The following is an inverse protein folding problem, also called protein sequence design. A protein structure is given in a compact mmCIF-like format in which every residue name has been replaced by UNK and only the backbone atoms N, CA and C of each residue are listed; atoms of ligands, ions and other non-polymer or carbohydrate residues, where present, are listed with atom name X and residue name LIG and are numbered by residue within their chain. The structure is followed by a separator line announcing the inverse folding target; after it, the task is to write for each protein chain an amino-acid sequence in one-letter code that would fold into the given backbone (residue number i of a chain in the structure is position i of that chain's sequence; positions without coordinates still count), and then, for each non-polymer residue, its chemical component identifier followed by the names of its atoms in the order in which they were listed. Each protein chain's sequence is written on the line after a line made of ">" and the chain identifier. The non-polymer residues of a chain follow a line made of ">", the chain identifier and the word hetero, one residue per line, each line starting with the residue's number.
data_IF_416278030131
#
_entry.id   IF_416278030131
#
_cell.length_a   1.000
_cell.length_b   1.000
_cell.length_c   1.000
_cell.angle_alpha   90.00
_cell.angle_beta   90.00
_cell.angle_gamma   90.00
#
_symmetry.space_group_name_H-M   'P 1'
#
loop_
_entity.id
_entity.type
_entity.pdbx_description
1 polymer ?
#
# COMPACT_ATOMS: atom_id res chain seq x y z
N UNK A 1 11.53 32.73 11.79
CA UNK A 1 9.93 33.26 10.79
C UNK A 1 10.02 32.07 9.64
N UNK A 2 9.01 30.88 10.12
CA UNK A 2 9.08 29.77 9.14
C UNK A 2 8.39 29.96 8.37
N UNK A 3 8.73 29.88 6.92
CA UNK A 3 8.07 29.81 5.39
C UNK A 3 7.41 28.95 5.63
N UNK A 4 6.10 28.94 5.46
CA UNK A 4 5.00 28.29 5.02
C UNK A 4 4.95 27.19 3.20
N UNK A 5 4.67 26.08 2.88
CA UNK A 5 4.77 25.90 1.93
C UNK A 5 4.11 26.37 1.07
N UNK A 6 5.19 26.57 0.06
CA UNK A 6 4.19 27.73 -1.13
C UNK A 6 3.81 26.75 -2.00
N UNK A 7 2.19 26.61 -1.91
CA UNK A 7 1.34 25.97 -2.92
C UNK A 7 1.76 26.20 -4.49
N UNK A 8 2.08 25.33 -5.51
CA UNK A 8 1.98 25.47 -6.49
C UNK A 8 0.47 25.88 -7.24
N UNK A 9 0.53 26.77 -8.24
CA UNK A 9 -0.95 27.22 -8.65
C UNK A 9 -1.01 26.23 -9.91
N UNK A 10 -0.57 24.91 -10.34
CA UNK A 10 -1.39 24.25 -10.94
C UNK A 10 -0.96 22.72 -10.47
N UNK A 11 -2.37 21.99 -10.34
CA UNK A 11 -3.14 20.54 -10.00
C UNK A 11 -1.90 19.44 -9.77
N UNK A 12 -0.72 19.67 -9.71
CA UNK A 12 0.07 18.31 -9.23
C UNK A 12 0.02 18.25 -7.43
N UNK A 13 -0.58 17.07 -7.77
CA UNK A 13 -0.07 16.94 -5.71
C UNK A 13 1.18 16.76 -5.50
N UNK A 14 1.73 17.31 -4.22
CA UNK A 14 3.05 17.69 -4.12
C UNK A 14 3.45 16.34 -3.58
N UNK A 15 4.76 16.74 -2.11
CA UNK A 15 4.83 15.47 -1.54
C UNK A 15 3.83 15.47 -0.51
N UNK A 16 4.10 14.19 0.42
CA UNK A 16 2.92 13.46 1.15
C UNK A 16 3.80 13.87 2.59
N UNK A 17 2.70 13.91 3.50
CA UNK A 17 2.71 13.85 4.79
C UNK A 17 2.01 12.78 5.45
N UNK A 18 3.01 11.83 5.92
CA UNK A 18 2.44 10.25 6.44
C UNK A 18 2.74 10.31 7.84
N UNK A 19 1.58 10.24 8.97
CA UNK A 19 1.66 10.31 10.55
C UNK A 19 1.79 8.61 10.99
N UNK A 20 2.34 8.23 11.68
CA UNK A 20 2.23 6.47 12.35
C UNK A 20 2.22 6.56 13.91
N UNK A 21 0.69 5.61 14.14
CA UNK A 21 1.43 5.72 15.62
C UNK A 21 0.09 4.46 15.92
N UNK A 22 0.76 3.15 16.57
CA UNK A 22 0.17 2.80 17.53
C UNK A 22 -0.69 3.46 18.72
N UNK A 23 -2.38 3.40 18.60
CA UNK A 23 -2.81 4.02 19.64
C UNK A 23 -3.05 3.28 20.94
N UNK A 24 -2.99 2.58 20.64
CA UNK A 24 -3.13 1.60 22.24
C UNK A 24 -4.63 1.46 22.55
N UNK A 25 -5.25 1.30 21.54
CA UNK A 25 -7.06 1.07 21.53
C UNK A 25 -7.48 2.04 22.75
N UNK A 26 -7.04 3.46 21.83
CA UNK A 26 -7.39 4.92 22.73
C UNK A 26 -8.11 5.42 21.39
N UNK A 27 -9.46 5.12 21.42
CA UNK A 27 -10.62 5.72 20.84
C UNK A 27 -10.43 7.08 21.30
N UNK A 28 -10.47 8.08 21.81
CA UNK A 28 -10.54 9.39 22.10
C UNK A 28 -9.19 9.96 21.90
N UNK A 29 -8.14 9.39 21.87
CA UNK A 29 -6.73 10.37 21.14
C UNK A 29 -7.31 9.91 19.61
N UNK A 30 -7.20 8.94 19.35
CA UNK A 30 -7.61 8.72 17.68
C UNK A 30 -8.63 10.52 17.20
N UNK A 31 -9.76 10.23 17.96
CA UNK A 31 -10.91 11.30 17.66
C UNK A 31 -10.57 12.75 17.85
N UNK A 32 -9.52 13.07 18.57
CA UNK A 32 -8.65 14.29 19.07
C UNK A 32 -7.88 14.42 17.66
N UNK A 33 -6.83 13.32 17.64
CA UNK A 33 -5.76 13.29 16.73
C UNK A 33 -5.79 13.90 15.14
N UNK A 34 -7.59 13.12 14.78
CA UNK A 34 -7.62 13.79 13.78
C UNK A 34 -8.20 14.60 13.46
N UNK A 35 -9.07 16.11 14.25
CA UNK A 35 -8.97 17.33 14.00
C UNK A 35 -7.92 17.70 14.35
N UNK A 36 -6.78 17.31 15.20
CA UNK A 36 -5.53 18.30 15.64
C UNK A 36 -4.52 18.19 14.04
N UNK A 37 -4.20 17.23 13.63
CA UNK A 37 -3.32 16.86 12.22
C UNK A 37 -3.81 17.57 10.81
N UNK A 38 -5.68 17.59 10.70
CA UNK A 38 -5.69 17.75 9.42
C UNK A 38 -5.14 18.96 8.46
N UNK A 39 -4.19 19.97 8.90
CA UNK A 39 -3.80 20.97 8.31
C UNK A 39 -2.46 20.18 8.40
N UNK A 40 -1.97 19.37 8.76
CA UNK A 40 -0.53 19.62 8.52
C UNK A 40 0.15 17.86 7.99
N UNK A 41 -1.04 16.67 7.59
CA UNK A 41 -1.03 15.54 7.43
C UNK A 41 -1.90 15.36 6.62
N UNK A 42 -1.69 14.47 5.33
CA UNK A 42 -2.53 13.94 4.44
C UNK A 42 -2.90 12.66 4.91
N UNK A 43 -2.18 11.65 5.27
CA UNK A 43 -2.28 10.38 5.59
C UNK A 43 -1.74 9.79 7.21
N UNK A 44 -2.75 9.24 7.34
CA UNK A 44 -2.57 8.65 8.98
C UNK A 44 -2.84 7.27 9.28
N UNK A 45 -1.72 6.40 9.61
CA UNK A 45 -1.55 5.14 9.82
C UNK A 45 -1.38 5.37 11.25
N UNK A 46 -2.50 4.20 12.14
CA UNK A 46 -2.50 3.78 13.27
C UNK A 46 -3.07 1.94 13.19
N UNK A 47 -2.25 1.67 14.23
CA UNK A 47 -2.16 0.61 14.56
C UNK A 47 -2.80 0.03 16.40
N UNK A 48 -3.31 -1.22 16.52
CA UNK A 48 -4.16 -1.43 17.68
C UNK A 48 -5.32 -0.35 18.14
N UNK A 49 -6.70 0.17 17.15
CA UNK A 49 -7.65 0.35 17.28
C UNK A 49 -8.68 -0.35 17.87
N UNK A 50 -9.04 0.53 18.95
CA UNK A 50 -10.44 0.17 19.39
C UNK A 50 -11.52 0.61 19.11
N UNK A 51 -12.67 -0.34 18.85
CA UNK A 51 -13.72 -0.36 17.76
C UNK A 51 -14.39 -0.66 18.73
N UNK A 52 -16.23 0.48 18.83
CA UNK A 52 -16.65 1.02 19.66
C UNK A 52 -18.09 0.96 19.06
N UNK A 53 -18.99 0.99 19.69
CA UNK A 53 -20.98 0.83 19.02
C UNK A 53 -20.79 2.15 18.97
N UNK A 54 -21.00 2.65 17.53
CA UNK A 54 -21.25 4.13 16.77
C UNK A 54 -22.44 4.56 16.96
N UNK A 55 -23.64 3.71 16.79
CA UNK A 55 -25.39 3.97 16.78
C UNK A 55 -25.66 2.55 16.70
N UNK A 56 -26.81 2.65 17.35
CA UNK A 56 -28.01 0.92 17.24
C UNK A 56 -28.60 1.46 15.60
N UNK A 57 -28.90 0.23 15.34
CA UNK A 57 -29.90 0.14 13.85
C UNK A 57 -31.18 -0.47 14.08
N UNK A 58 -31.85 -0.29 13.64
CA UNK A 58 -32.87 -1.00 13.53
C UNK A 58 -33.40 -2.27 13.19
N UNK A 59 -33.47 -3.67 13.59
CA UNK A 59 -33.06 -4.93 13.14
C UNK A 59 -34.43 -5.53 13.05
N UNK A 60 -34.36 -6.06 12.04
CA UNK A 60 -35.36 -7.17 12.03
C UNK A 60 -35.58 -8.36 12.57
N UNK A 61 -34.26 -8.59 13.43
CA UNK A 61 -34.20 -10.04 14.17
C UNK A 61 -33.92 -9.58 15.84
N UNK A 62 -33.52 -8.09 16.17
CA UNK A 62 -33.22 -7.57 17.26
C UNK A 62 -34.62 -6.99 18.00
N UNK A 63 -35.18 -6.80 19.30
CA UNK A 63 -35.93 -5.59 19.54
C UNK A 63 -35.17 -4.47 19.57
N UNK A 64 -33.68 -4.71 19.74
CA UNK A 64 -33.47 -3.52 20.28
C UNK A 64 -32.46 -2.76 19.58
N UNK A 65 -32.48 -3.42 18.23
CA UNK A 65 -31.25 -3.13 17.11
C UNK A 65 -30.27 -3.42 16.85
N UNK A 66 -29.56 -3.49 16.06
CA UNK A 66 -27.96 -4.22 15.62
C UNK A 66 -27.21 -2.97 16.46
N UNK A 67 -26.33 -3.33 16.98
CA UNK A 67 -24.61 -2.29 17.38
C UNK A 67 -23.97 -2.14 16.28
N UNK A 68 -23.87 -0.70 15.70
CA UNK A 68 -22.90 -0.41 14.64
C UNK A 68 -21.31 -0.35 15.26
N UNK A 69 -20.78 -1.44 15.41
CA UNK A 69 -19.27 -0.40 15.59
C UNK A 69 -18.36 -0.36 14.87
N UNK A 70 -17.46 0.74 15.01
CA UNK A 70 -16.77 1.56 13.97
C UNK A 70 -15.54 2.51 14.88
N UNK A 71 -14.52 2.76 13.78
CA UNK A 71 -13.46 3.55 14.47
C UNK A 71 -14.07 5.40 13.88
N UNK A 72 -13.23 6.34 15.23
CA UNK A 72 -13.79 7.48 14.93
C UNK A 72 -13.81 7.99 13.63
N UNK A 73 -14.78 8.72 12.98
CA UNK A 73 -15.04 9.01 11.53
C UNK A 73 -14.93 11.26 12.03
N UNK A 74 -13.92 11.48 10.63
CA UNK A 74 -14.19 13.27 11.10
C UNK A 74 -14.17 13.94 9.37
N UNK A 75 -14.77 14.69 9.34
CA UNK A 75 -15.40 15.10 7.71
C UNK A 75 -13.79 15.32 6.93
N UNK A 76 -12.85 15.62 6.76
CA UNK A 76 -11.77 15.83 6.35
C UNK A 76 -10.91 14.64 5.90
N UNK A 77 -11.33 13.13 6.72
CA UNK A 77 -10.36 12.25 6.26
C UNK A 77 -11.79 10.97 5.52
N UNK A 78 -10.87 10.25 4.57
CA UNK A 78 -11.62 9.10 4.29
C UNK A 78 -10.96 8.38 5.19
N UNK A 79 -11.57 7.41 5.66
CA UNK A 79 -11.43 6.35 6.70
C UNK A 79 -11.43 5.11 5.94
N UNK A 80 -10.50 4.55 5.86
CA UNK A 80 -10.18 2.94 5.04
C UNK A 80 -10.23 1.77 5.87
N UNK A 81 -10.68 0.84 6.07
CA UNK A 81 -10.34 -0.34 7.10
C UNK A 81 -10.47 -1.50 6.11
N UNK A 82 -10.43 -2.51 6.62
CA UNK A 82 -10.89 -4.05 6.69
C UNK A 82 -12.32 -4.45 7.11
N UNK A 83 -13.05 -4.50 6.83
CA UNK A 83 -14.47 -5.69 7.42
C UNK A 83 -13.63 -6.60 8.35
N UNK A 84 -14.36 -6.12 9.15
CA UNK A 84 -13.95 -7.71 10.29
C UNK A 84 -14.57 -8.95 9.50
N UNK A 85 -13.33 -10.18 9.83
CA UNK A 85 -13.66 -11.48 8.98
C UNK A 85 -13.80 -12.29 10.67
N UNK A 86 -14.69 -13.14 10.40
CA UNK A 86 -14.96 -13.90 11.58
C UNK A 86 -15.20 -13.57 12.85
N UNK A 87 -15.76 -12.58 13.08
CA UNK A 87 -15.36 -11.87 14.49
C UNK A 87 -14.57 -10.92 14.87
N UNK A 88 -13.09 -10.94 13.73
CA UNK A 88 -11.94 -10.67 14.42
C UNK A 88 -12.11 -8.89 13.54
N UNK A 89 -11.89 -7.72 14.35
CA UNK A 89 -11.74 -6.41 13.74
C UNK A 89 -10.22 -6.50 13.70
N UNK A 90 -10.06 -5.41 12.29
CA UNK A 90 -8.41 -5.59 12.20
C UNK A 90 -7.88 -4.18 13.21
N UNK A 91 -6.54 -4.66 13.47
CA UNK A 91 -6.01 -3.65 14.33
C UNK A 91 -5.45 -2.29 13.49
N UNK A 92 -5.30 -2.80 12.44
CA UNK A 92 -4.90 -1.67 11.28
C UNK A 92 -5.59 -0.54 10.52
N UNK A 93 -5.58 0.43 10.74
CA UNK A 93 -6.05 1.74 9.74
C UNK A 93 -5.54 2.33 9.02
N UNK A 94 -6.16 3.25 7.99
CA UNK A 94 -5.63 4.51 7.53
C UNK A 94 -6.88 5.23 7.13
N UNK A 95 -6.67 7.00 7.97
CA UNK A 95 -7.00 7.63 7.19
C UNK A 95 -6.10 8.50 6.00
N UNK A 96 -7.18 8.86 4.87
CA UNK A 96 -6.49 9.25 4.51
C UNK A 96 -6.91 11.10 4.27
N UNK A 97 -6.33 12.12 4.09
CA UNK A 97 -6.85 13.30 3.70
C UNK A 97 -7.88 13.62 2.29
N UNK A 98 -9.09 14.00 2.49
CA UNK A 98 -10.04 14.31 1.37
C UNK A 98 -9.30 15.20 0.57
N UNK A 99 -8.26 15.56 0.28
CA UNK A 99 -7.96 16.88 -0.65
C UNK A 99 -6.76 15.45 -1.61
N UNK A 100 -6.40 14.14 -0.61
CA UNK A 100 -5.89 13.50 -1.67
C UNK A 100 -7.42 12.42 -2.17
N UNK A 101 -8.13 13.00 -2.58
CA UNK A 101 -9.25 12.34 -3.22
C UNK A 101 -8.67 12.02 -4.64
N UNK A 102 -8.03 12.79 -5.11
CA UNK A 102 -8.28 13.26 -6.83
C UNK A 102 -7.22 11.88 -7.07
N UNK A 103 -6.42 11.35 -6.01
CA UNK A 103 -5.49 10.04 -6.69
C UNK A 103 -6.29 9.01 -6.19
N UNK A 104 -7.57 8.84 -5.95
CA UNK A 104 -8.34 7.56 -5.64
C UNK A 104 -8.15 6.84 -5.13
N UNK A 105 -7.64 7.16 -3.92
CA UNK A 105 -7.05 6.11 -2.85
C UNK A 105 -7.95 4.80 -2.47
N UNK A 106 -7.17 4.09 -2.72
CA UNK A 106 -7.79 2.35 -2.24
C UNK A 106 -7.26 1.32 -1.38
N UNK A 107 -8.01 0.81 -0.51
CA UNK A 107 -7.43 -0.18 -0.33
C UNK A 107 -7.01 -1.36 -1.03
N UNK A 108 -6.11 -2.26 -0.88
CA UNK A 108 -5.99 -3.20 -1.69
C UNK A 108 -5.85 -4.52 -0.62
N UNK A 109 -6.70 -5.79 -1.22
CA UNK A 109 -6.90 -6.91 0.06
C UNK A 109 -6.67 -7.83 -1.36
N UNK A 110 -6.58 -8.35 -2.50
CA UNK A 110 -6.80 -9.34 -3.54
C UNK A 110 -5.19 -10.12 -3.57
N UNK A 111 -4.16 -9.80 -3.57
CA UNK A 111 -2.89 -10.62 -2.80
C UNK A 111 -2.70 -10.81 -1.55
N UNK A 112 -2.85 -9.66 -0.45
CA UNK A 112 -3.16 -9.81 1.27
C UNK A 112 -3.98 -9.53 1.75
N UNK A 113 -4.34 -10.03 2.55
CA UNK A 113 -5.56 -9.63 3.18
C UNK A 113 -5.90 -10.11 4.79
N UNK A 114 -4.93 -9.82 5.54
CA UNK A 114 -4.34 -9.66 7.20
C UNK A 114 -5.32 -9.00 7.96
N UNK A 115 -6.03 -8.90 8.91
CA UNK A 115 -6.26 -7.76 10.31
C UNK A 115 -5.22 -7.13 10.44
N UNK A 116 -4.09 -7.62 10.73
CA UNK A 116 -2.74 -6.40 11.08
C UNK A 116 -1.79 -5.96 9.80
N UNK A 117 -2.73 -6.07 9.10
CA UNK A 117 -2.44 -5.59 7.23
C UNK A 117 -3.15 -4.42 6.75
N UNK A 118 -2.44 -3.21 6.24
CA UNK A 118 -2.59 -2.87 5.52
C UNK A 118 -2.50 -1.75 3.93
N UNK A 119 -3.17 -2.21 3.06
CA UNK A 119 -2.10 -1.40 2.28
C UNK A 119 -2.88 -0.31 1.35
N UNK A 120 -2.29 0.89 1.11
CA UNK A 120 -2.74 1.70 0.60
C UNK A 120 -2.50 2.08 -0.72
N UNK A 121 -2.87 1.86 -1.44
CA UNK A 121 -2.56 2.43 -3.20
C UNK A 121 -3.25 3.65 -3.37
N UNK A 122 -2.41 5.27 -3.84
CA UNK A 122 -3.15 5.74 -4.53
C UNK A 122 -2.33 5.79 -6.28
N UNK A 123 -3.29 6.46 -6.55
CA UNK A 123 -3.34 6.54 -8.22
C UNK A 123 -2.78 7.79 -8.79
N UNK A 124 -1.56 8.10 -9.51
CA UNK A 124 -0.88 9.40 -9.90
C UNK A 124 -1.03 8.89 -11.73
N UNK A 125 -0.94 10.01 -12.19
CA UNK A 125 -0.99 10.03 -13.79
C UNK A 125 0.75 9.02 -14.01
N UNK A 126 1.03 9.07 -13.35
CA UNK A 126 3.09 8.05 -13.83
C UNK A 126 2.72 6.84 -12.98
N UNK A 127 1.49 6.43 -12.49
CA UNK A 127 1.67 4.85 -12.08
C UNK A 127 0.92 4.85 -10.88
N UNK A 128 0.83 4.13 -9.96
CA UNK A 128 0.62 3.82 -8.73
C UNK A 128 1.68 3.90 -7.83
N UNK A 129 1.52 4.44 -6.36
CA UNK A 129 1.93 4.41 -5.22
C UNK A 129 1.62 3.44 -3.80
N UNK A 130 2.54 2.06 -3.55
CA UNK A 130 1.63 1.69 -2.45
C UNK A 130 2.66 1.93 -1.10
N UNK A 131 1.50 2.14 -0.29
CA UNK A 131 2.39 2.31 1.15
C UNK A 131 1.64 1.25 2.14
N UNK A 132 2.53 1.04 2.87
CA UNK A 132 2.28 0.10 3.95
C UNK A 132 1.96 0.03 5.55
N UNK A 133 0.68 -0.49 6.15
CA UNK A 133 0.60 0.18 7.51
C UNK A 133 0.87 -1.37 8.12
N UNK A 134 1.98 -1.62 8.72
CA UNK A 134 1.81 -3.24 9.62
C UNK A 134 1.79 -2.75 11.02
N UNK A 135 1.05 -3.95 11.69
CA UNK A 135 1.56 -4.47 13.16
C UNK A 135 1.54 -6.20 12.98
N UNK A 136 2.73 -6.00 13.99
CA UNK A 136 3.46 -7.59 13.88
C UNK A 136 3.17 -7.80 15.47
N UNK A 137 2.44 -8.87 15.86
CA UNK A 137 2.09 -9.37 16.73
C UNK A 137 3.27 -9.48 17.51
N UNK A 138 2.93 -10.52 18.65
CA UNK A 138 4.26 -10.98 19.69
C UNK A 138 4.91 -12.57 19.01
N UNK A 139 3.88 -13.23 17.88
CA UNK A 139 4.43 -14.41 17.19
C UNK A 139 4.98 -13.81 15.89
N UNK A 140 4.93 -12.17 15.84
CA UNK A 140 5.24 -11.99 14.18
C UNK A 140 5.00 -12.54 12.75
N UNK A 141 3.28 -13.06 13.22
CA UNK A 141 2.85 -13.81 12.29
C UNK A 141 2.71 -12.75 11.08
N UNK A 142 2.56 -11.49 10.96
CA UNK A 142 2.90 -10.39 10.04
C UNK A 142 3.90 -10.63 8.93
N UNK A 143 5.19 -10.30 9.74
CA UNK A 143 6.54 -10.28 9.10
C UNK A 143 7.07 -11.58 8.35
N UNK A 144 6.41 -12.77 8.68
CA UNK A 144 6.37 -13.97 8.08
C UNK A 144 5.54 -14.29 7.25
N UNK A 145 4.24 -13.87 7.23
CA UNK A 145 3.24 -13.89 5.82
C UNK A 145 3.66 -13.02 4.48
N UNK A 146 4.51 -11.75 5.25
CA UNK A 146 5.02 -10.94 4.13
C UNK A 146 6.28 -11.47 3.63
N UNK A 147 7.38 -12.23 3.92
CA UNK A 147 8.18 -13.19 3.54
C UNK A 147 7.68 -14.44 2.27
N UNK A 148 6.63 -14.83 3.43
CA UNK A 148 6.13 -15.67 2.24
C UNK A 148 5.48 -15.23 1.15
N UNK A 149 5.02 -14.29 0.81
CA UNK A 149 4.26 -13.76 -0.04
C UNK A 149 4.93 -12.58 -1.08
N UNK A 150 6.54 -13.05 -0.57
CA UNK A 150 7.27 -11.47 -1.36
C UNK A 150 7.14 -11.20 -2.75
N UNK A 151 7.18 -12.78 -3.86
CA UNK A 151 6.47 -13.05 -5.24
C UNK A 151 5.10 -12.25 -5.51
N UNK A 152 4.32 -11.90 -5.00
CA UNK A 152 3.42 -11.31 -5.22
C UNK A 152 2.81 -10.17 -4.53
N UNK A 153 3.89 -9.47 -3.50
CA UNK A 153 3.64 -7.98 -3.15
C UNK A 153 4.04 -7.05 -4.19
N UNK A 154 3.44 -6.11 -4.55
CA UNK A 154 3.51 -4.48 -5.09
C UNK A 154 4.44 -3.86 -4.40
N UNK A 155 5.02 -3.25 -5.54
CA UNK A 155 6.34 -2.60 -5.38
C UNK A 155 5.74 -1.39 -3.95
N UNK A 156 6.25 -1.46 -2.76
CA UNK A 156 5.93 -0.10 -1.94
C UNK A 156 7.34 0.91 -2.40
N UNK A 157 6.80 2.06 -1.51
CA UNK A 157 7.53 3.31 -1.26
C UNK A 157 7.57 3.42 -0.01
N UNK A 158 6.64 2.88 0.66
CA UNK A 158 6.58 3.18 2.51
C UNK A 158 5.87 1.84 3.02
N UNK A 159 6.74 1.49 4.43
CA UNK A 159 6.37 0.65 5.00
C UNK A 159 6.52 0.82 6.41
N UNK A 160 5.37 1.22 7.26
CA UNK A 160 5.51 1.47 8.48
C UNK A 160 4.90 0.79 9.26
N UNK A 161 5.15 1.16 10.59
CA UNK A 161 4.62 0.03 11.44
C UNK A 161 4.93 -0.10 12.73
N UNK A 162 4.44 -1.06 13.60
CA UNK A 162 4.44 -1.36 15.29
C UNK A 162 4.95 -2.99 15.01
N UNK A 163 6.22 -2.85 14.47
CA UNK A 163 6.59 -4.58 14.62
C UNK A 163 7.22 -5.08 15.66
N UNK A 164 6.68 -4.69 17.54
CA UNK A 164 7.02 -5.57 17.72
C UNK A 164 8.52 -6.52 18.13
N UNK A 165 9.85 -5.80 17.14
CA UNK A 165 11.49 -6.51 17.26
C UNK A 165 12.00 -5.63 17.73
N UNK A 166 12.76 -6.29 18.49
CA UNK A 166 14.00 -5.54 18.97
C UNK A 166 14.88 -6.28 18.07
N UNK A 167 16.15 -5.58 17.50
CA UNK A 167 17.54 -5.54 17.36
C UNK A 167 18.48 -4.17 17.57
N UNK A 168 19.71 -4.27 17.33
CA UNK A 168 20.81 -3.76 18.05
C UNK A 168 20.61 -3.01 16.70
N UNK A 169 20.53 -2.70 15.32
CA UNK A 169 20.37 -2.11 14.10
C UNK A 169 19.62 -0.86 14.70
N UNK A 170 18.50 -0.86 15.54
CA UNK A 170 17.66 0.31 15.89
C UNK A 170 17.60 0.67 17.01
N UNK A 171 18.12 -0.30 18.03
CA UNK A 171 18.27 -0.04 19.95
C UNK A 171 19.70 -1.00 20.05
N UNK A 172 20.85 0.33 19.96
CA UNK A 172 22.23 -0.53 20.46
C UNK A 172 22.36 -0.79 21.71
N UNK A 173 21.33 -0.46 23.05
CA UNK A 173 20.56 -1.22 24.01
C UNK A 173 19.94 -2.31 24.26
N UNK A 174 19.74 -2.89 22.65
CA UNK A 174 19.35 -4.63 23.38
C UNK A 174 20.49 -5.63 23.01
N UNK A 175 20.73 -6.45 23.62
CA UNK A 175 21.51 -7.35 24.07
C UNK A 175 21.69 -8.56 22.56
N UNK A 176 20.42 -8.80 21.86
CA UNK A 176 20.22 -9.79 21.44
C UNK A 176 19.69 -9.28 19.35
N UNK A 177 19.90 -10.22 18.72
CA UNK A 177 19.42 -10.11 17.57
C UNK A 177 18.56 -11.26 17.33
N UNK A 178 17.36 -10.78 17.25
CA UNK A 178 16.71 -11.95 17.19
C UNK A 178 16.38 -12.38 15.70
N UNK A 179 16.25 -13.46 15.09
CA UNK A 179 16.07 -13.71 13.95
C UNK A 179 14.81 -12.97 13.16
N UNK A 180 13.83 -12.56 13.56
CA UNK A 180 12.71 -12.18 12.99
C UNK A 180 13.50 -10.54 12.69
N UNK A 181 14.22 -10.30 13.49
CA UNK A 181 14.91 -8.41 12.79
C UNK A 181 15.45 -8.78 11.78
N UNK A 182 16.15 -10.02 11.11
CA UNK A 182 16.97 -10.20 10.30
C UNK A 182 16.05 -10.47 9.29
N UNK A 183 15.10 -10.93 9.49
CA UNK A 183 13.93 -11.36 8.45
C UNK A 183 13.10 -10.16 8.02
N UNK A 184 12.89 -9.63 9.16
CA UNK A 184 12.64 -8.28 8.82
C UNK A 184 13.24 -7.12 7.63
N UNK A 185 15.03 -7.00 7.88
CA UNK A 185 15.49 -6.42 6.93
C UNK A 185 15.67 -7.01 5.98
N UNK A 186 15.68 -8.52 5.41
CA UNK A 186 15.59 -9.18 4.24
C UNK A 186 14.19 -8.75 3.54
N UNK A 187 13.18 -8.90 4.25
CA UNK A 187 12.01 -9.15 3.55
C UNK A 187 12.14 -7.30 2.65
N UNK A 188 12.51 -6.10 3.92
CA UNK A 188 12.78 -4.70 3.49
C UNK A 188 13.63 -4.33 2.12
N UNK A 189 14.51 -5.42 2.23
CA UNK A 189 15.28 -5.01 0.90
C UNK A 189 15.14 -5.72 -0.19
N UNK A 190 14.54 -7.19 0.08
CA UNK A 190 13.72 -7.61 -0.85
C UNK A 190 12.26 -6.69 -2.01
N UNK A 191 11.75 -5.53 -0.93
CA UNK A 191 10.84 -5.20 -1.46
C UNK A 191 11.11 -3.37 -1.98
N UNK A 192 12.82 -3.80 -2.21
CA UNK A 192 13.36 -2.48 -2.02
C UNK A 192 13.27 -1.18 -1.30
N UNK A 193 12.73 -1.56 0.04
CA UNK A 193 13.01 -0.74 1.10
C UNK A 193 13.72 -0.55 1.87
N UNK A 194 14.23 0.78 2.31
CA UNK A 194 15.38 0.69 3.42
C UNK A 194 15.25 0.81 4.65
N UNK A 195 15.66 0.30 6.27
CA UNK A 195 15.26 0.92 7.45
C UNK A 195 15.70 2.66 7.44
N UNK A 196 14.33 3.54 7.36
CA UNK A 196 14.44 4.84 7.51
C UNK A 196 14.78 5.61 9.02
N UNK A 197 16.20 5.12 9.31
CA UNK A 197 16.57 5.87 10.72
C UNK A 197 15.67 7.46 10.72
N UNK A 198 15.06 7.33 11.95
CA UNK A 198 14.32 8.76 12.10
C UNK A 198 15.46 10.22 12.32
N UNK A 199 15.66 10.88 11.45
CA UNK A 199 16.35 12.33 12.27
C UNK A 199 16.77 12.83 13.63
N UNK A 200 15.98 12.39 14.75
CA UNK A 200 15.71 12.85 15.77
C UNK A 200 15.69 11.00 16.51
N UNK A 201 16.56 10.33 16.60
CA UNK A 201 16.91 8.82 16.90
C UNK A 201 16.28 9.04 18.45
N UNK A 202 15.19 8.24 19.08
CA UNK A 202 14.58 7.86 20.40
C UNK A 202 14.10 6.81 20.65
N UNK A 203 13.76 7.02 21.50
CA UNK A 203 12.75 4.96 21.98
C UNK A 203 11.52 6.02 21.12
N UNK A 204 10.54 4.52 20.57
CA UNK A 204 9.42 4.72 19.48
C UNK A 204 8.55 4.04 20.79
N UNK A 205 8.55 3.22 21.76
CA UNK A 205 8.14 2.90 23.12
C UNK A 205 8.50 3.41 24.09
N UNK A 206 7.84 3.84 24.76
CA UNK A 206 7.75 4.70 26.13
C UNK A 206 6.64 3.79 27.63
N UNK A 207 7.05 2.75 27.55
CA UNK A 207 6.24 2.14 28.49
C UNK A 207 5.84 3.24 30.05
N UNK A 208 4.34 3.15 30.81
CA UNK A 208 3.95 4.05 31.33
C UNK A 208 4.49 3.08 32.67
N UNK A 209 5.02 1.81 32.96
CA UNK A 209 5.30 1.55 34.26
C UNK A 209 7.59 1.38 34.14
N UNK A 210 7.69 2.70 34.93
CA UNK A 210 8.90 2.81 34.89
C UNK A 210 10.09 1.57 35.57
N UNK A 211 9.12 0.38 36.10
CA UNK A 211 10.12 -0.52 35.66
C UNK A 211 10.30 -1.72 34.42
N UNK A 212 9.80 -1.22 33.29
CA UNK A 212 9.99 -1.36 31.96
C UNK A 212 10.79 -0.50 31.19
N UNK A 213 11.68 -1.33 30.37
CA UNK A 213 12.83 -0.38 29.66
C UNK A 213 11.94 -0.14 28.72
N UNK A 214 12.02 1.00 28.10
CA UNK A 214 11.63 1.54 26.60
C UNK A 214 12.51 0.46 25.43
N UNK A 215 11.95 0.95 24.21
CA UNK A 215 12.18 0.09 23.21
C UNK A 215 12.69 1.00 21.92
N UNK A 216 12.49 0.39 20.83
CA UNK A 216 12.23 1.50 19.87
C UNK A 216 11.46 -0.01 18.48
N UNK A 217 10.32 -0.31 18.84
CA UNK A 217 9.90 -1.26 17.79
C UNK A 217 8.93 -0.60 16.98
N UNK A 218 8.46 0.65 16.76
CA UNK A 218 7.62 1.28 15.78
C UNK A 218 8.62 1.58 14.53
N UNK A 219 8.52 1.03 13.25
CA UNK A 219 9.78 1.44 12.48
C UNK A 219 9.37 2.18 11.36
N UNK A 220 9.99 2.69 10.30
CA UNK A 220 9.68 3.44 8.98
C UNK A 220 10.55 2.94 8.11
N UNK A 221 10.40 2.23 6.90
CA UNK A 221 10.86 1.88 6.03
C UNK A 221 10.82 2.30 4.84
N UNK A 222 11.62 3.06 3.79
CA UNK A 222 11.48 3.88 2.99
C UNK A 222 12.42 3.64 1.09
N UNK A 223 11.53 3.67 0.37
CA UNK A 223 12.23 4.08 -0.76
C UNK A 223 13.97 4.54 0.04
N UNK A 224 15.32 4.22 -0.93
CA UNK A 224 16.69 4.88 -0.48
C UNK A 224 15.97 5.93 -1.16
N UNK A 225 16.31 7.40 -0.10
CA UNK A 225 16.15 8.72 -0.30
C UNK A 225 17.41 9.09 -0.23
N UNK A 226 18.04 10.22 -1.31
CA UNK A 226 18.94 11.05 -1.32
C UNK A 226 19.59 12.12 -0.01
N UNK A 227 18.49 12.69 0.58
CA UNK A 227 18.56 13.81 1.27
C UNK A 227 17.53 13.39 2.86
N UNK A 228 18.36 14.11 3.71
CA UNK A 228 18.14 14.07 4.85
C UNK A 228 17.32 14.73 5.72
N UNK A 229 16.40 15.59 4.77
CA UNK A 229 15.41 16.44 4.81
C UNK A 229 14.63 15.50 5.44
N UNK A 230 14.72 14.51 4.18
CA UNK A 230 13.30 13.27 4.09
C UNK A 230 13.24 12.44 4.91
N UNK A 231 14.12 12.76 5.71
CA UNK A 231 14.30 11.43 7.04
C UNK A 231 13.01 11.42 8.03
N UNK A 232 12.25 10.32 8.60
CA UNK A 232 11.22 10.38 10.06
C UNK A 232 11.49 11.08 10.79
N UNK A 233 10.62 11.53 11.09
CA UNK A 233 10.58 11.82 12.65
C UNK A 233 9.82 11.53 13.90
N UNK A 234 10.44 11.40 15.34
CA UNK A 234 9.14 11.07 16.29
C UNK A 234 8.91 12.65 16.90
N UNK A 235 7.84 12.61 16.88
CA UNK A 235 6.89 13.57 16.99
C UNK A 235 6.16 13.59 18.68
N UNK A 236 7.23 14.34 19.05
CA UNK A 236 7.15 14.21 20.80
C UNK A 236 6.37 15.01 21.29
N UNK A 237 5.54 16.17 20.81
CA UNK A 237 5.06 17.16 21.37
C UNK A 237 3.60 16.52 20.40
N UNK A 238 3.37 15.28 19.89
CA UNK A 238 2.05 14.73 19.60
C UNK A 238 1.95 13.38 20.09
N UNK A 239 2.92 12.97 21.16
CA UNK A 239 3.17 11.60 21.51
C UNK A 239 1.37 11.71 22.34
N UNK A 240 0.98 12.21 23.41
CA UNK A 240 -0.56 12.45 23.72
C UNK A 240 -0.03 11.46 25.21
N UNK A 241 -0.95 11.10 25.82
CA UNK A 241 -0.79 9.48 26.76
C UNK A 241 -0.62 8.91 26.54
N UNK A 242 -0.07 8.56 25.14
CA UNK A 242 0.16 6.87 24.88
C UNK A 242 1.39 6.46 25.46
N UNK A 243 2.10 5.40 25.20
CA UNK A 243 3.15 4.46 25.07
C UNK A 243 4.00 4.89 24.14
N UNK A 244 3.48 4.43 23.07
CA UNK A 244 4.00 4.99 21.41
C UNK A 244 4.01 5.96 21.23
N UNK A 245 5.42 6.50 20.78
CA UNK A 245 5.64 7.59 20.17
C UNK A 245 5.14 8.03 18.57
N UNK A 246 4.51 8.47 18.11
CA UNK A 246 4.14 8.74 16.82
C UNK A 246 5.14 9.74 15.80
N UNK A 247 5.62 8.95 14.41
CA UNK A 247 6.20 9.07 13.71
C UNK A 247 6.09 9.78 12.49
N UNK A 248 6.54 10.61 12.10
CA UNK A 248 6.28 11.76 11.02
C UNK A 248 6.83 10.90 9.73
N UNK A 249 6.57 11.41 8.72
CA UNK A 249 7.09 11.21 7.04
C UNK A 249 6.75 11.78 6.07
N UNK A 250 7.90 12.51 5.07
CA UNK A 250 7.59 13.44 3.96
C UNK A 250 7.88 12.27 2.78
N UNK A 251 7.15 12.33 2.02
CA UNK A 251 6.97 11.33 0.84
C UNK A 251 7.39 11.99 -0.69
N UNK A 252 8.07 12.45 -0.64
CA UNK A 252 8.13 12.80 -2.32
C UNK A 252 7.67 12.16 -3.37
N UNK A 253 6.62 12.44 -3.34
CA UNK A 253 6.20 11.69 -4.37
C UNK A 253 6.95 12.42 -6.09
N UNK A 254 7.20 13.39 -6.81
CA UNK A 254 7.43 14.06 -7.76
C UNK A 254 8.71 13.67 -7.79
N UNK A 255 9.34 12.92 -6.99
CA UNK A 255 11.05 12.80 -7.33
C UNK A 255 11.06 10.82 -7.80
N UNK A 256 9.71 10.45 -7.01
CA UNK A 256 9.91 8.60 -7.28
C UNK A 256 9.39 8.60 -8.97
N UNK A 257 10.19 8.30 -9.45
CA UNK A 257 10.33 6.95 -10.63
C UNK A 257 9.93 5.90 -10.59
N UNK A 258 8.16 6.04 -10.54
CA UNK A 258 7.71 4.84 -10.54
C UNK A 258 7.80 3.87 -11.75
N UNK A 259 8.82 2.85 -11.73
CA UNK A 259 9.12 1.89 -12.58
C UNK A 259 8.06 1.00 -12.28
N UNK A 260 6.45 1.14 -13.15
CA UNK A 260 5.82 0.40 -13.51
C UNK A 260 6.20 -0.88 -14.66
N UNK A 261 6.88 -1.80 -14.22
CA UNK A 261 7.31 -3.13 -14.72
C UNK A 261 5.97 -3.83 -15.33
N UNK A 262 5.86 -4.20 -16.62
CA UNK A 262 4.51 -4.78 -16.71
C UNK A 262 5.16 -6.32 -17.77
N UNK A 263 5.13 -7.62 -17.26
CA UNK A 263 5.35 -8.40 -17.94
C UNK A 263 4.38 -8.80 -18.65
N UNK A 264 4.32 -8.45 -20.39
CA UNK A 264 3.28 -7.93 -21.34
C UNK A 264 3.78 -8.63 -22.74
N UNK A 265 3.12 -9.45 -23.39
CA UNK A 265 2.78 -9.49 -24.62
C UNK A 265 2.53 -8.29 -25.74
N UNK A 266 3.37 -7.82 -26.34
CA UNK A 266 3.03 -6.65 -26.94
C UNK A 266 1.32 -6.74 -28.04
N UNK A 267 0.88 -6.38 -28.10
CA UNK A 267 -0.42 -6.57 -29.38
C UNK A 267 -0.16 -5.49 -30.19
N UNK A 268 -0.05 -6.57 -31.60
CA UNK A 268 0.30 -6.09 -32.95
C UNK A 268 1.41 -6.21 -33.44
N UNK A 269 2.55 -6.71 -32.42
CA UNK A 269 3.59 -6.43 -32.99
C UNK A 269 4.39 -8.38 -32.57
N UNK A 270 5.43 -8.54 -33.54
CA UNK A 270 5.76 -9.90 -33.89
C UNK A 270 5.89 -11.14 -32.68
N UNK A 271 5.52 -10.60 -31.39
CA UNK A 271 6.08 -11.24 -30.65
C UNK A 271 4.47 -12.19 -29.96
N UNK A 272 3.26 -11.29 -30.55
CA UNK A 272 2.00 -11.95 -30.48
C UNK A 272 2.00 -12.93 -31.46
N UNK A 273 2.24 -12.60 -32.41
CA UNK A 273 2.08 -14.07 -33.53
C UNK A 273 2.76 -14.94 -33.10
N UNK A 274 4.21 -14.79 -32.52
CA UNK A 274 4.86 -16.07 -32.21
C UNK A 274 4.17 -17.03 -31.28
N UNK A 275 3.90 -16.12 -29.86
CA UNK A 275 3.27 -16.25 -28.77
C UNK A 275 2.57 -16.97 -28.84
N UNK A 276 1.17 -16.59 -30.18
CA UNK A 276 0.23 -17.96 -30.68
C UNK A 276 0.54 -18.94 -31.34
N UNK A 277 1.57 -18.91 -32.35
CA UNK A 277 1.83 -20.10 -33.09
C UNK A 277 2.97 -20.84 -32.26
N UNK A 278 3.69 -20.77 -31.15
CA UNK A 278 4.56 -21.76 -30.30
C UNK A 278 3.24 -22.11 -28.76
N UNK A 279 2.08 -21.40 -29.05
CA UNK A 279 1.04 -21.91 -28.02
C UNK A 279 0.23 -22.80 -28.78
N UNK A 280 0.00 -22.60 -30.08
CA UNK A 280 -0.55 -23.44 -30.84
C UNK A 280 0.01 -24.87 -31.42
N UNK A 281 1.01 -24.56 -31.57
CA UNK A 281 2.25 -25.53 -31.82
C UNK A 281 2.08 -26.69 -30.59
N UNK A 282 2.56 -26.19 -28.95
CA UNK A 282 2.94 -26.73 -27.98
C UNK A 282 1.38 -27.52 -27.73
N UNK A 283 0.41 -27.14 -27.85
CA UNK A 283 -0.94 -27.73 -27.61
C UNK A 283 -1.02 -29.04 -28.55
N UNK A 284 -0.73 -28.68 -29.98
CA UNK A 284 -1.13 -29.67 -30.78
C UNK A 284 -0.37 -30.81 -30.56
N UNK A 285 1.05 -30.41 -29.78
CA UNK A 285 1.50 -31.57 -29.86
C UNK A 285 1.62 -32.40 -28.04
N UNK A 286 0.32 -31.63 -27.35
CA UNK A 286 0.48 -32.91 -26.22
C UNK A 286 -0.23 -34.04 -26.57
N UNK A 287 0.20 -35.01 -26.31
CA UNK A 287 -0.08 -36.21 -26.29
C UNK A 287 -0.73 -36.11 -24.78
N UNK A 288 -2.40 -35.59 -24.68
CA UNK A 288 -2.82 -35.95 -23.54
C UNK A 288 -3.94 -37.76 -23.24
N UNK A 289 -3.17 -37.90 -22.72
CA UNK A 289 -3.83 -39.46 -22.56
C UNK A 289 -5.05 -40.00 -22.06
N UNK A 290 -5.28 -40.91 -21.51
CA UNK A 290 -6.38 -41.43 -20.65
C UNK A 290 -7.28 -40.38 -19.90
N UNK A 291 -7.89 -39.75 -20.07
CA UNK A 291 -8.63 -38.71 -18.92
C UNK A 291 -9.45 -39.74 -18.04
N UNK A 292 -9.14 -41.23 -17.60
CA UNK A 292 -10.19 -41.84 -17.19
C UNK A 292 -10.65 -41.92 -15.71
N UNK A 293 -9.43 -41.18 -14.46
CA UNK A 293 -9.57 -41.00 -13.34
C UNK A 293 -9.48 -39.74 -13.17
N UNK A 294 -9.57 -38.78 -12.06
CA UNK A 294 -9.11 -37.70 -11.40
C UNK A 294 -7.31 -36.98 -11.32
N UNK A 295 -6.40 -38.57 -11.34
CA UNK A 295 -5.23 -37.64 -11.05
C UNK A 295 -4.89 -38.03 -12.63
N UNK A 296 -5.60 -38.39 -13.88
CA UNK A 296 -5.35 -38.23 -14.95
C UNK A 296 -5.29 -36.98 -15.61
N UNK A 297 -6.75 -36.76 -15.09
CA UNK A 297 -6.97 -35.01 -15.39
C UNK A 297 -6.39 -34.18 -15.19
N UNK A 298 -6.12 -33.89 -13.39
CA UNK A 298 -4.88 -33.25 -12.81
C UNK A 298 -3.37 -33.41 -14.04
N UNK A 299 -3.10 -34.64 -13.97
CA UNK A 299 -2.04 -34.68 -14.96
C UNK A 299 -1.69 -33.83 -16.10
N UNK A 300 -3.37 -33.79 -16.34
CA UNK A 300 -3.09 -33.68 -17.95
C UNK A 300 -3.16 -31.68 -17.90
N UNK A 301 -3.94 -31.60 -17.13
CA UNK A 301 -3.61 -29.88 -16.91
C UNK A 301 -2.67 -29.12 -16.23
N UNK A 302 -1.92 -30.21 -15.67
CA UNK A 302 -0.40 -29.43 -15.25
C UNK A 302 0.18 -29.48 -16.56
N UNK A 303 0.05 -30.52 -17.29
CA UNK A 303 1.15 -30.63 -18.80
C UNK A 303 0.69 -29.27 -19.98
N UNK A 304 -1.04 -28.97 -19.44
CA UNK A 304 -1.45 -28.01 -20.62
C UNK A 304 -0.64 -26.73 -20.06
N UNK A 305 -0.67 -25.99 -18.67
CA UNK A 305 -0.40 -24.90 -17.81
C UNK A 305 0.79 -24.80 -17.96
N UNK A 306 2.09 -26.17 -17.94
CA UNK A 306 3.56 -26.05 -18.18
C UNK A 306 3.49 -25.56 -19.63
N UNK A 307 2.54 -26.02 -20.99
CA UNK A 307 2.71 -25.22 -22.50
C UNK A 307 2.51 -23.86 -22.22
N UNK A 308 1.11 -23.40 -21.30
CA UNK A 308 1.44 -22.09 -21.33
C UNK A 308 2.81 -21.20 -20.71
N UNK A 309 2.71 -21.59 -19.56
CA UNK A 309 3.92 -20.69 -18.85
C UNK A 309 4.91 -20.95 -19.75
N UNK A 310 5.47 -22.05 -20.23
CA UNK A 310 6.63 -22.12 -21.08
C UNK A 310 6.30 -21.33 -22.06
N UNK A 311 5.78 -21.25 -22.92
CA UNK A 311 5.39 -20.11 -24.21
C UNK A 311 5.30 -18.66 -23.62
N UNK A 312 4.69 -18.07 -22.90
CA UNK A 312 4.78 -16.96 -22.27
C UNK A 312 5.71 -16.59 -21.94
N UNK A 313 6.67 -17.64 -20.79
CA UNK A 313 7.86 -16.52 -20.36
C UNK A 313 9.23 -16.85 -21.57
N UNK A 314 8.80 -17.26 -22.83
CA UNK A 314 9.75 -16.76 -24.11
C UNK A 314 9.09 -16.11 -24.34
N UNK A 315 7.89 -15.65 -24.10
CA UNK A 315 7.35 -14.62 -25.51
C UNK A 315 7.25 -13.08 -24.87
N UNK A 316 7.18 -12.96 -23.37
CA UNK A 316 6.85 -11.70 -22.52
C UNK A 316 8.05 -11.18 -22.60
N UNK A 317 7.49 -9.37 -22.80
CA UNK A 317 8.45 -8.70 -22.56
C UNK A 317 8.76 -7.61 -21.43
N UNK A 318 9.36 -7.74 -20.57
CA UNK A 318 8.93 -6.69 -19.41
C UNK A 318 9.32 -5.22 -20.13
N UNK A 319 8.35 -4.61 -19.91
CA UNK A 319 7.96 -3.08 -20.23
C UNK A 319 7.67 -2.54 -18.91
N UNK A 320 9.13 -1.37 -18.87
CA UNK A 320 9.03 -0.56 -18.15
C UNK A 320 8.31 0.91 -18.48
N UNK A 321 7.07 1.10 -17.67
CA UNK A 321 6.39 2.16 -17.86
C UNK A 321 7.30 3.15 -16.82
N UNK A 322 7.93 4.19 -17.67
CA UNK A 322 8.01 5.12 -16.47
C UNK A 322 7.34 6.32 -16.82
N UNK A 323 7.27 7.35 -15.96
CA UNK A 323 6.68 8.73 -15.69
C UNK A 323 6.19 9.55 -17.38
N UNK A 324 7.35 9.19 -17.78
CA UNK A 324 8.03 10.00 -19.11
C UNK A 324 7.34 8.98 -20.75
N UNK A 325 6.43 8.18 -20.17
CA UNK A 325 5.85 7.17 -21.60
C UNK A 325 5.07 8.07 -22.27
N UNK A 326 4.79 8.48 -23.24
CA UNK A 326 3.91 9.37 -24.19
C UNK A 326 2.76 9.10 -23.91
N UNK A 327 1.89 9.73 -22.60
CA UNK A 327 0.46 10.08 -23.04
C UNK A 327 -0.17 9.74 -23.72
N UNK A 328 -1.49 8.51 -23.81
CA UNK A 328 -2.21 8.22 -24.94
C UNK A 328 -3.27 8.93 -25.42
N UNK A 329 -2.97 9.93 -24.45
CA UNK A 329 -3.96 11.47 -24.10
C UNK A 329 -2.81 12.80 -25.34
N UNK A 330 -3.02 12.78 -26.32
CA UNK A 330 -2.20 14.22 -26.86
C UNK A 330 -3.13 15.59 -26.70
N UNK A 331 -2.48 16.97 -27.11
CA UNK A 331 -2.98 17.90 -27.29
C UNK A 331 -4.22 17.37 -28.42
N UNK A 332 -3.77 16.87 -29.20
CA UNK A 332 -5.21 16.99 -30.01
C UNK A 332 -6.15 15.88 -29.64
N UNK A 333 -6.04 14.92 -28.61
CA UNK A 333 -7.20 14.66 -28.20
C UNK A 333 -8.04 15.84 -27.29
N UNK A 334 -7.39 16.20 -26.99
CA UNK A 334 -8.03 17.67 -26.21
C UNK A 334 -8.88 18.22 -27.23
N UNK A 335 -7.89 19.09 -28.33
CA UNK A 335 -8.95 19.81 -28.97
C UNK A 335 -9.45 19.20 -29.88
N UNK A 336 -10.02 17.58 -30.44
CA UNK A 336 -10.91 16.79 -30.98
C UNK A 336 -11.87 16.82 -29.39
N UNK A 337 -12.04 16.60 -28.72
CA UNK A 337 -13.56 16.48 -27.51
C UNK A 337 -13.56 18.08 -27.45
N UNK A 338 -12.63 18.87 -27.13
CA UNK A 338 -13.41 20.41 -27.20
C UNK A 338 -14.31 20.42 -28.56
N UNK A 339 -13.75 20.29 -29.66
CA UNK A 339 -14.75 20.50 -30.57
C UNK A 339 -16.15 19.42 -30.98
N UNK A 340 -15.60 18.41 -30.42
CA UNK A 340 -17.14 17.67 -30.09
C UNK A 340 -17.80 18.27 -29.16
N UNK A 341 -17.91 18.84 -28.01
CA UNK A 341 -18.22 19.17 -27.13
C UNK A 341 -19.46 20.77 -27.95
N UNK A 342 -18.97 21.40 -28.92
CA UNK A 342 -19.30 22.38 -29.75
C UNK A 342 -20.01 22.01 -30.98
N UNK A 343 -19.72 21.20 -30.92
CA UNK A 343 -20.58 20.48 -32.43
C UNK A 343 -21.41 19.33 -32.49
N UNK A 344 -21.30 18.71 -31.60
CA UNK A 344 -21.86 17.32 -31.09
C UNK A 344 -22.37 16.46 -32.55
N UNK A 345 -21.05 16.50 -33.27
CA UNK A 345 -20.87 15.66 -34.12
C UNK A 345 -20.25 14.22 -34.28
N UNK A 346 -21.11 13.48 -34.60
CA UNK A 346 -20.13 11.90 -34.47
C UNK A 346 -18.72 11.76 -35.14
N UNK A 347 -18.14 12.57 -35.95
CA UNK A 347 -17.08 12.29 -36.67
C UNK A 347 -15.88 13.12 -35.76
N UNK A 348 -16.07 13.93 -35.16
CA UNK A 348 -15.15 14.60 -34.18
C UNK A 348 -14.82 13.70 -32.80
N UNK A 349 -16.13 13.00 -32.75
CA UNK A 349 -15.72 11.99 -31.59
C UNK A 349 -14.96 11.01 -32.45
N UNK A 350 -15.15 10.44 -33.74
CA UNK A 350 -14.18 9.72 -34.03
C UNK A 350 -12.53 9.47 -34.12
N UNK A 351 -12.61 11.12 -34.27
CA UNK A 351 -11.25 11.35 -34.31
C UNK A 351 -10.01 11.51 -32.72
N UNK A 352 -10.97 11.40 -31.94
CA UNK A 352 -10.36 11.14 -30.16
C UNK A 352 -10.22 9.40 -30.44
N UNK A 353 -10.76 8.82 -30.64
CA UNK A 353 -9.74 7.17 -31.20
C UNK A 353 -9.28 7.29 -31.89
N UNK A 354 -8.96 7.96 -32.81
CA UNK A 354 -7.53 7.51 -34.36
C UNK A 354 -6.50 7.60 -34.24
N UNK A 355 -5.58 7.81 -32.80
CA UNK A 355 -4.41 7.82 -32.55
C UNK A 355 -4.48 6.91 -31.44
#
# INVERSE_FOLDING_TARGET
>A
MSRGPTRSSGGVIGDIHVFLQNVNKNYAHVDYVLEALKDNFDILFFQELLWRTIRQTVSTTSEEGDDIVGAPKHPDWLYMVRPPTNGQNPYVIAYVHRHLAVLCPSMWRDIIDHCDLFVLSLFMPCGTVNLLNVYSDNAHMVINLLAWEINQLPTFIYMGGDFNCHSEVWNLSCASHPLVAQHLLELASDIRLEWAQPSNPGLTHIPHNLDLAGSVIDLIFTAPSVSVSDLPRLDLNQHGPLDHVPISTLLLLSEIDIQVSHMVILREFPEESGFLIDLATGLRSLDVGNLSSSDQIEAAASVVAEVFSSVWNAHVKEIIVMGHSQSWWTDECSDAIARYWESHVPDDWKATLSL
#
